data_IF_322475964234
#
_entry.id   IF_322475964234
#
_cell.length_a   1.000
_cell.length_b   1.000
_cell.length_c   1.000
_cell.angle_alpha   90.00
_cell.angle_beta   90.00
_cell.angle_gamma   90.00
#
_symmetry.space_group_name_H-M   'P 1'
#
loop_
_entity.id
_entity.type
_entity.pdbx_description
1 polymer ?
#
# COMPACT_ATOMS: atom_id res chain seq x y z
N UNK A 1 5.36 17.34 -34.66
CA UNK A 1 5.58 18.00 -33.47
C UNK A 1 3.67 18.87 -33.39
N UNK A 2 3.79 18.85 -31.62
CA UNK A 2 2.44 19.94 -31.59
C UNK A 2 3.07 21.13 -31.13
N UNK A 3 2.08 22.32 -31.49
CA UNK A 3 2.42 23.27 -30.48
C UNK A 3 1.69 23.23 -29.54
N UNK A 4 2.35 24.02 -28.38
CA UNK A 4 2.16 23.89 -26.76
C UNK A 4 0.41 23.56 -26.48
N UNK A 5 -0.25 24.56 -27.83
CA UNK A 5 -1.74 24.97 -26.91
C UNK A 5 -2.53 23.27 -27.47
N UNK A 6 -1.78 22.28 -28.80
CA UNK A 6 -2.40 21.61 -29.04
C UNK A 6 -2.08 20.33 -27.96
N UNK A 7 -0.43 20.46 -28.02
CA UNK A 7 0.38 19.22 -27.22
C UNK A 7 -1.23 18.94 -25.74
N UNK A 8 -1.04 20.45 -24.66
CA UNK A 8 -1.62 20.47 -23.49
C UNK A 8 -3.33 20.04 -23.79
N UNK A 9 -3.80 20.49 -24.96
CA UNK A 9 -4.83 19.82 -24.84
C UNK A 9 -4.97 18.50 -25.03
N UNK A 10 -4.42 17.61 -25.59
CA UNK A 10 -4.16 16.52 -26.39
C UNK A 10 -3.51 15.55 -24.86
N UNK A 11 -3.00 16.08 -24.10
CA UNK A 11 -2.57 16.17 -22.91
C UNK A 11 -4.07 15.48 -22.04
N UNK A 12 -4.44 16.53 -21.43
CA UNK A 12 -5.50 16.83 -20.64
C UNK A 12 -7.20 15.92 -21.81
N UNK A 13 -7.15 15.78 -23.00
CA UNK A 13 -8.14 14.97 -23.84
C UNK A 13 -7.77 13.36 -23.41
N UNK A 14 -6.90 12.57 -22.82
CA UNK A 14 -6.52 11.29 -22.78
C UNK A 14 -7.38 11.31 -20.94
N UNK A 15 -7.61 12.34 -20.50
CA UNK A 15 -7.60 11.80 -18.85
C UNK A 15 -9.23 11.29 -19.02
N UNK A 16 -10.13 11.55 -19.91
CA UNK A 16 -11.46 10.71 -19.67
C UNK A 16 -11.48 9.03 -20.48
N UNK A 17 -10.13 8.35 -20.67
CA UNK A 17 -9.61 7.11 -20.87
C UNK A 17 -9.01 6.43 -19.65
N UNK A 18 -8.29 6.84 -18.85
CA UNK A 18 -7.79 6.82 -17.94
C UNK A 18 -8.61 6.60 -16.53
N UNK A 19 -9.69 7.64 -16.68
CA UNK A 19 -10.66 7.92 -15.70
C UNK A 19 -11.57 6.85 -15.50
N UNK A 20 -11.93 5.93 -16.72
CA UNK A 20 -12.77 5.05 -17.11
C UNK A 20 -11.84 3.79 -17.08
N UNK A 21 -10.87 3.37 -16.77
CA UNK A 21 -9.85 2.13 -16.86
C UNK A 21 -10.48 1.25 -15.38
N UNK A 22 -10.28 2.24 -14.02
CA UNK A 22 -11.02 1.63 -12.91
C UNK A 22 -11.88 0.62 -12.92
N UNK A 23 -12.99 0.90 -13.27
CA UNK A 23 -14.00 0.43 -14.08
C UNK A 23 -14.04 -1.19 -14.65
N UNK A 24 -13.70 -0.63 -15.78
CA UNK A 24 -13.00 -1.87 -16.87
C UNK A 24 -12.11 -2.45 -16.60
N UNK A 25 -11.12 -2.44 -15.85
CA UNK A 25 -10.30 -3.59 -15.13
C UNK A 25 -11.01 -4.54 -13.71
N UNK A 26 -11.74 -3.57 -13.00
CA UNK A 26 -12.97 -4.33 -12.10
C UNK A 26 -13.89 -5.47 -12.84
N UNK A 27 -14.38 -4.31 -14.05
CA UNK A 27 -15.26 -5.60 -14.84
C UNK A 27 -14.14 -6.65 -15.34
N UNK A 28 -13.29 -6.66 -15.84
CA UNK A 28 -12.58 -7.84 -16.39
C UNK A 28 -12.27 -8.52 -15.09
N UNK A 29 -11.41 -8.34 -13.84
CA UNK A 29 -11.11 -8.91 -12.80
C UNK A 29 -12.68 -9.35 -12.39
N UNK A 30 -13.79 -9.46 -12.43
CA UNK A 30 -14.83 -9.90 -12.00
C UNK A 30 -14.99 -11.32 -12.79
N UNK A 31 -15.15 -11.54 -14.40
CA UNK A 31 -14.75 -12.21 -14.84
C UNK A 31 -13.82 -13.42 -14.65
N UNK A 32 -12.79 -12.85 -14.29
CA UNK A 32 -11.61 -14.03 -14.02
C UNK A 32 -12.02 -14.66 -12.67
N UNK A 33 -12.74 -13.86 -12.16
CA UNK A 33 -12.82 -14.05 -10.73
C UNK A 33 -13.95 -15.53 -10.44
N UNK A 34 -15.33 -15.19 -11.88
CA UNK A 34 -16.03 -16.53 -11.92
C UNK A 34 -15.49 -17.43 -12.84
N UNK A 35 -14.45 -17.49 -13.36
CA UNK A 35 -13.39 -18.70 -14.18
C UNK A 35 -13.11 -19.38 -13.34
N UNK A 36 -12.45 -18.50 -12.53
CA UNK A 36 -11.04 -19.05 -11.54
C UNK A 36 -11.38 -19.67 -10.15
N UNK A 37 -12.74 -18.68 -9.46
CA UNK A 37 -13.06 -18.89 -8.19
C UNK A 37 -11.92 -18.30 -7.44
N UNK A 38 -11.59 -17.45 -7.89
CA UNK A 38 -10.67 -16.22 -6.94
C UNK A 38 -12.09 -14.86 -6.44
N UNK A 39 -10.95 -13.98 -5.80
CA UNK A 39 -11.72 -12.75 -5.48
C UNK A 39 -10.60 -11.70 -6.05
N UNK A 40 -10.49 -11.06 -7.12
CA UNK A 40 -9.62 -10.31 -7.63
C UNK A 40 -10.58 -8.99 -7.38
N UNK A 41 -9.70 -8.02 -6.84
CA UNK A 41 -10.48 -6.66 -6.90
C UNK A 41 -9.16 -5.56 -7.19
N UNK A 42 -9.21 -4.53 -7.76
CA UNK A 42 -8.27 -3.07 -7.74
C UNK A 42 -7.39 -3.18 -6.44
N UNK A 43 -8.13 -3.19 -5.16
CA UNK A 43 -7.81 -3.05 -3.75
C UNK A 43 -8.18 -4.15 -2.84
N UNK A 44 -7.26 -5.59 -3.03
CA UNK A 44 -7.92 -6.43 -1.96
C UNK A 44 -7.92 -6.00 -0.18
N UNK A 45 -8.70 -5.94 0.33
CA UNK A 45 -8.04 -6.43 2.05
C UNK A 45 -8.08 -8.21 2.67
N UNK A 46 -7.14 -7.79 3.46
CA UNK A 46 -6.61 -9.44 3.82
C UNK A 46 -6.95 -9.27 5.30
N UNK A 47 -7.10 -9.49 6.46
CA UNK A 47 -7.04 -9.64 7.92
C UNK A 47 -8.07 -9.27 8.94
N UNK A 48 -8.13 -9.50 10.13
CA UNK A 48 -9.39 -8.54 10.95
C UNK A 48 -10.19 -8.03 10.67
N UNK A 49 -11.45 -7.99 10.24
CA UNK A 49 -12.18 -7.51 10.08
C UNK A 49 -11.88 -6.06 10.95
N UNK A 50 -11.93 -5.66 11.87
CA UNK A 50 -11.72 -4.57 12.91
C UNK A 50 -9.94 -4.84 13.18
N UNK A 51 -9.26 -4.44 12.15
CA UNK A 51 -8.51 -4.38 12.64
C UNK A 51 -7.97 -2.62 12.78
N UNK A 52 -6.89 -2.47 13.25
CA UNK A 52 -6.84 -1.26 14.08
C UNK A 52 -5.04 -0.70 13.25
N UNK A 53 -4.46 -1.57 12.95
CA UNK A 53 -3.14 -1.51 12.16
C UNK A 53 -3.26 -2.31 10.42
N UNK A 54 -2.85 -1.60 9.71
CA UNK A 54 -2.54 -2.28 8.69
C UNK A 54 -1.37 -2.07 7.57
N UNK A 55 -1.01 -2.98 6.75
CA UNK A 55 -0.37 -2.78 5.82
C UNK A 55 -0.32 -2.28 4.53
N UNK A 56 -0.15 -1.16 3.91
CA UNK A 56 -0.47 -1.37 2.54
C UNK A 56 0.83 -1.48 1.66
N UNK A 57 0.31 -2.93 0.41
CA UNK A 57 1.78 -2.90 -0.01
C UNK A 57 1.44 -3.74 -1.72
N UNK A 58 2.26 -3.55 -2.38
CA UNK A 58 2.11 -4.31 -3.82
C UNK A 58 2.74 -5.41 -4.61
N UNK A 59 2.30 -6.56 -4.89
CA UNK A 59 3.56 -7.55 -5.47
C UNK A 59 3.19 -8.74 -4.47
N UNK A 60 4.39 -9.72 -4.90
CA UNK A 60 4.60 -11.20 -4.44
C UNK A 60 4.80 -11.12 -2.65
N UNK A 61 5.08 -9.78 -2.16
CA UNK A 61 5.63 -9.27 -0.50
C UNK A 61 4.43 -9.57 0.00
N UNK A 62 2.87 -9.65 -0.72
CA UNK A 62 1.40 -9.92 0.21
C UNK A 62 1.76 -11.16 0.42
N UNK A 63 2.05 -11.89 -0.31
CA UNK A 63 1.68 -13.55 0.20
C UNK A 63 2.80 -14.11 1.48
N UNK A 64 4.00 -13.10 2.09
CA UNK A 64 4.45 -13.34 3.31
C UNK A 64 3.77 -12.71 4.24
N UNK A 65 3.08 -11.06 4.14
CA UNK A 65 2.71 -10.66 4.93
C UNK A 65 1.14 -11.31 5.68
N UNK A 66 0.39 -11.93 4.33
CA UNK A 66 -0.70 -12.67 5.18
C UNK A 66 -0.44 -13.95 5.52
N UNK A 67 0.66 -14.50 5.71
CA UNK A 67 1.08 -15.69 6.62
C UNK A 67 1.36 -14.99 8.20
N UNK A 68 2.24 -13.69 7.83
CA UNK A 68 2.71 -13.00 9.42
C UNK A 68 0.58 -12.59 9.86
N UNK A 69 0.14 -11.88 9.00
CA UNK A 69 -1.34 -11.53 9.81
C UNK A 69 -2.20 -12.92 10.24
N UNK A 70 -1.90 -14.16 9.62
CA UNK A 70 -2.81 -14.97 10.27
C UNK A 70 -1.90 -15.69 11.31
N UNK A 71 -0.80 -15.55 11.81
CA UNK A 71 -0.17 -15.64 12.93
C UNK A 71 -0.55 -14.72 14.36
N UNK A 72 -0.37 -13.74 13.38
CA UNK A 72 -0.39 -12.36 14.78
C UNK A 72 -2.04 -12.50 14.61
N UNK A 73 -2.96 -12.47 14.08
CA UNK A 73 -4.21 -12.71 14.06
C UNK A 73 -4.73 -13.60 15.27
N UNK A 74 -4.31 -14.86 15.38
CA UNK A 74 -4.38 -16.24 15.90
C UNK A 74 -4.01 -16.19 17.67
N UNK A 75 -2.95 -14.88 16.98
CA UNK A 75 -2.66 -14.69 18.66
C UNK A 75 -3.23 -13.48 19.17
N UNK A 76 -4.23 -12.72 18.89
CA UNK A 76 -5.16 -11.63 19.68
C UNK A 76 -4.87 -10.24 18.92
N UNK A 77 -3.91 -10.59 17.80
CA UNK A 77 -3.71 -9.19 17.04
C UNK A 77 -5.02 -8.95 16.34
N UNK A 78 -4.92 -7.36 15.92
CA UNK A 78 -5.49 -7.33 15.08
C UNK A 78 -5.50 -6.26 13.97
N UNK A 79 -4.61 -7.18 13.24
CA UNK A 79 -3.90 -6.46 11.92
C UNK A 79 -4.46 -6.98 10.52
N UNK A 80 -4.25 -6.16 9.27
CA UNK A 80 -4.78 -6.53 8.10
C UNK A 80 -3.85 -5.66 6.99
N UNK A 81 -3.98 -5.89 5.84
CA UNK A 81 -3.45 -5.37 4.32
C UNK A 81 -3.91 -5.42 3.80
N UNK A 82 -3.54 -4.26 2.95
CA UNK A 82 -4.57 -3.94 1.70
C UNK A 82 -3.54 -4.50 0.44
N UNK A 83 -3.72 -4.85 -0.52
CA UNK A 83 -2.66 -5.58 -1.38
C UNK A 83 -3.58 -4.58 -2.26
N UNK A 84 -2.37 -4.00 -2.75
CA UNK A 84 -2.48 -3.29 -4.13
C UNK A 84 -2.62 -3.50 -5.66
N UNK A 85 -3.76 -3.94 -6.03
CA UNK A 85 -3.59 -4.64 -7.43
C UNK A 85 -3.73 -3.69 -8.85
N UNK A 86 -4.14 -2.06 -8.59
CA UNK A 86 -3.92 -1.50 -9.57
C UNK A 86 -3.43 -0.20 -9.30
N UNK A 87 -2.48 -0.07 -9.42
CA UNK A 87 -1.84 1.23 -9.19
C UNK A 87 -2.11 2.22 -10.36
N UNK A 88 -2.00 2.27 -11.03
CA UNK A 88 -2.18 3.08 -12.37
C UNK A 88 -3.03 2.71 -13.37
N UNK A 89 -4.11 3.54 -13.28
CA UNK A 89 -4.50 4.61 -12.71
C UNK A 89 -5.36 4.90 -11.49
N UNK A 90 -4.73 5.26 -10.16
CA UNK A 90 -5.25 5.70 -9.00
C UNK A 90 -6.75 5.58 -8.67
N UNK A 91 -7.61 4.78 -7.58
CA UNK A 91 -8.15 4.98 -7.75
C UNK A 91 -8.66 5.20 -6.16
N UNK A 92 -8.57 6.30 -5.23
CA UNK A 92 -8.78 6.39 -4.30
C UNK A 92 -10.11 6.10 -3.60
N UNK A 93 -11.30 6.11 -4.51
CA UNK A 93 -12.97 5.68 -3.95
C UNK A 93 -12.17 3.37 -3.52
N UNK A 94 -11.70 3.09 -4.13
CA UNK A 94 -11.84 1.99 -3.87
C UNK A 94 -10.59 1.15 -3.13
N UNK A 95 -9.34 2.61 -2.92
CA UNK A 95 -8.61 2.02 -1.80
C UNK A 95 -8.97 2.16 0.02
N UNK A 96 -10.29 3.24 -0.37
CA UNK A 96 -10.75 3.89 0.67
C UNK A 96 -11.79 2.99 1.32
N UNK A 97 -12.63 2.20 0.78
CA UNK A 97 -13.46 1.26 0.32
C UNK A 97 -13.02 -0.31 1.15
N UNK A 98 -11.41 -0.04 0.27
CA UNK A 98 -10.78 -1.39 1.05
C UNK A 98 -10.22 -1.60 2.71
N UNK A 99 -10.21 -0.42 3.33
CA UNK A 99 -10.03 0.21 4.41
C UNK A 99 -11.02 0.09 5.71
N UNK A 100 -10.50 -0.93 6.85
CA UNK A 100 -11.59 -1.39 7.44
C UNK A 100 -11.66 0.07 8.46
N UNK A 101 -13.04 1.05 8.86
CA UNK A 101 -13.32 1.94 9.49
C UNK A 101 -12.34 2.18 11.22
N UNK A 102 -11.91 0.96 11.76
CA UNK A 102 -11.37 1.04 12.95
C UNK A 102 -9.75 1.15 12.75
N UNK A 103 -9.35 1.25 11.48
CA UNK A 103 -7.93 1.85 11.30
C UNK A 103 -7.04 3.06 11.88
N UNK A 104 -6.30 3.01 12.69
CA UNK A 104 -5.94 3.99 13.08
C UNK A 104 -4.19 4.36 12.71
N UNK A 105 -3.59 3.50 12.08
CA UNK A 105 -2.21 3.56 11.77
C UNK A 105 -1.59 2.50 10.59
N UNK A 106 -1.13 3.05 9.59
CA UNK A 106 -1.13 2.38 8.33
C UNK A 106 0.34 2.21 8.03
N UNK A 107 1.29 1.54 7.85
CA UNK A 107 2.50 1.18 7.06
C UNK A 107 2.41 1.09 5.78
N UNK A 108 2.93 2.05 4.92
CA UNK A 108 2.90 1.63 3.47
C UNK A 108 4.15 1.69 2.80
N UNK A 109 3.89 0.11 1.98
CA UNK A 109 5.36 -0.04 1.96
C UNK A 109 5.91 -0.46 0.53
N UNK A 110 7.19 0.60 -0.21
CA UNK A 110 7.01 0.92 -1.92
C UNK A 110 8.82 0.18 -1.40
N UNK A 111 9.22 -0.92 -2.74
CA UNK A 111 10.35 -1.32 -2.85
C UNK A 111 10.98 -0.32 -4.13
N UNK A 112 11.36 0.90 -3.73
CA UNK A 112 11.48 2.06 -3.99
C UNK A 112 12.90 2.86 -3.39
N UNK A 113 13.20 3.51 -3.61
CA UNK A 113 13.68 4.92 -3.26
C UNK A 113 13.93 6.07 -3.79
N UNK A 114 13.09 7.11 -3.62
CA UNK A 114 13.10 8.31 -3.97
C UNK A 114 14.04 9.23 -3.30
N UNK A 115 15.39 9.61 -3.63
CA UNK A 115 16.24 10.47 -2.92
C UNK A 115 15.84 12.07 -3.17
N UNK A 116 15.29 12.69 -1.88
CA UNK A 116 15.02 13.85 -1.91
C UNK A 116 13.75 14.12 -2.15
N UNK A 117 12.62 13.20 -2.22
CA UNK A 117 11.05 12.82 -2.00
C UNK A 117 10.87 12.98 -0.59
N UNK A 118 9.56 13.61 -0.50
CA UNK A 118 9.32 13.26 0.95
C UNK A 118 8.40 12.14 1.43
N UNK A 119 8.73 11.07 0.57
CA UNK A 119 7.74 9.84 0.26
C UNK A 119 8.12 9.01 -0.78
N UNK A 120 7.80 7.85 -0.48
CA UNK A 120 8.00 6.97 -2.10
C UNK A 120 6.37 6.99 -2.76
N UNK A 121 6.54 6.41 -3.71
CA UNK A 121 5.13 6.71 -4.80
C UNK A 121 4.31 6.17 -4.25
N UNK A 122 3.91 4.86 -3.94
CA UNK A 122 2.67 4.85 -3.21
C UNK A 122 2.45 5.00 -1.90
N UNK A 123 3.45 5.55 -0.67
CA UNK A 123 3.38 5.90 0.29
C UNK A 123 2.38 7.80 -0.08
N UNK A 124 2.98 8.39 -0.89
CA UNK A 124 2.25 9.77 -1.48
C UNK A 124 0.94 9.43 -1.67
N UNK A 125 0.90 8.93 -2.75
CA UNK A 125 -0.92 8.24 -3.01
C UNK A 125 -1.62 8.32 -2.18
N UNK A 126 -1.09 7.11 -0.94
CA UNK A 126 -1.87 6.53 0.20
C UNK A 126 -2.28 8.23 0.94
N UNK A 127 -1.45 8.57 1.45
CA UNK A 127 -1.98 10.09 2.36
C UNK A 127 -2.52 10.95 1.66
N UNK A 128 -2.51 11.08 -0.11
CA UNK A 128 -3.17 12.24 -0.61
C UNK A 128 -4.63 11.53 -0.59
N UNK A 129 -5.08 10.02 -0.92
CA UNK A 129 -6.03 9.53 -0.85
C UNK A 129 -7.07 9.76 0.75
N UNK A 130 -6.06 9.69 1.30
CA UNK A 130 -6.67 9.74 3.37
C UNK A 130 -7.01 11.52 3.27
N UNK A 131 -5.99 12.19 2.70
CA UNK A 131 -6.26 13.66 2.81
C UNK A 131 -7.21 14.33 2.38
N UNK A 132 -7.72 14.06 1.16
CA UNK A 132 -8.59 14.15 0.39
C UNK A 132 -10.23 13.96 0.51
N UNK A 133 -10.23 12.52 1.65
CA UNK A 133 -11.13 12.39 2.44
C UNK A 133 -11.43 12.70 3.51
N UNK A 134 -10.61 14.09 4.07
CA UNK A 134 -10.84 13.73 5.52
C UNK A 134 -9.93 13.46 6.86
N UNK A 135 -9.45 12.01 6.15
CA UNK A 135 -8.74 11.22 7.35
C UNK A 135 -7.69 11.22 7.72
N UNK A 136 -7.56 12.58 8.05
CA UNK A 136 -6.06 13.34 8.71
C UNK A 136 -5.91 12.05 10.27
N UNK A 137 -6.32 12.06 10.88
CA UNK A 137 -6.32 11.18 12.40
C UNK A 137 -5.83 9.77 11.88
N UNK A 138 -5.72 9.21 10.91
CA UNK A 138 -4.97 7.79 10.78
C UNK A 138 -3.39 8.22 10.23
N UNK A 139 -2.80 7.75 11.48
CA UNK A 139 -1.42 7.55 11.43
C UNK A 139 -0.89 7.19 9.79
N UNK A 140 -0.07 7.55 9.44
CA UNK A 140 0.50 6.65 7.86
C UNK A 140 2.14 6.98 8.12
N UNK A 141 2.94 5.37 7.88
CA UNK A 141 4.46 5.82 7.86
C UNK A 141 5.13 5.29 6.88
N UNK A 142 6.16 5.55 6.50
CA UNK A 142 6.69 4.95 4.96
C UNK A 142 7.86 4.20 5.04
N UNK A 143 7.23 2.68 4.51
CA UNK A 143 8.55 1.92 4.80
C UNK A 143 9.07 1.46 3.54
N UNK A 144 10.39 0.93 3.43
CA UNK A 144 11.40 0.92 1.99
C UNK A 144 11.92 -0.47 2.52
N UNK A 145 11.94 -1.72 1.19
CA UNK A 145 12.25 -2.86 1.24
C UNK A 145 12.19 -3.29 0.03
N UNK A 146 13.62 -4.70 -0.06
CA UNK A 146 13.47 -5.30 -0.80
C UNK A 146 14.75 -4.23 -2.16
N UNK A 147 15.25 -3.67 -2.58
CA UNK A 147 15.78 -2.81 -2.91
C UNK A 147 17.10 -4.16 -3.21
N UNK A 148 17.73 -3.97 -4.66
CA UNK A 148 18.38 -4.61 -5.28
C UNK A 148 18.50 -6.04 -5.27
N UNK A 149 17.29 -6.66 -5.15
CA UNK A 149 16.62 -7.92 -4.73
C UNK A 149 17.22 -8.34 -3.53
N UNK A 150 16.99 -7.45 -2.34
CA UNK A 150 17.09 -7.68 -1.24
C UNK A 150 16.15 -8.74 -0.65
N UNK A 151 16.42 -9.81 -0.19
CA UNK A 151 15.14 -10.70 0.36
C UNK A 151 14.22 -10.36 1.66
N UNK A 152 12.88 -10.26 1.49
CA UNK A 152 12.01 -10.40 2.70
C UNK A 152 11.34 -11.44 3.60
N UNK A 153 12.07 -11.63 4.66
CA UNK A 153 11.34 -12.83 5.81
C UNK A 153 10.06 -12.32 6.20
N UNK A 154 9.66 -13.11 6.91
CA UNK A 154 8.36 -12.77 7.52
C UNK A 154 9.17 -11.73 8.89
N UNK A 155 10.36 -12.06 9.73
CA UNK A 155 10.05 -11.40 10.28
C UNK A 155 10.59 -9.85 9.95
N UNK A 156 10.84 -9.21 8.89
CA UNK A 156 10.61 -8.20 8.53
C UNK A 156 9.31 -7.25 8.69
N UNK A 157 8.46 -8.73 8.55
CA UNK A 157 6.55 -8.11 9.00
C UNK A 157 6.34 -8.01 9.93
N UNK A 158 6.70 -8.83 11.00
CA UNK A 158 6.26 -9.16 12.00
C UNK A 158 7.26 -7.73 12.98
N UNK A 159 8.52 -7.25 12.27
CA UNK A 159 9.08 -5.57 12.90
C UNK A 159 7.96 -4.63 12.38
N UNK A 160 7.26 -4.97 11.04
CA UNK A 160 6.62 -3.94 10.80
C UNK A 160 5.64 -3.42 11.74
N UNK A 161 4.61 -4.66 12.23
CA UNK A 161 3.31 -4.05 13.00
C UNK A 161 3.84 -4.05 14.38
N UNK A 162 5.09 -4.27 15.11
CA UNK A 162 5.41 -4.09 16.03
C UNK A 162 5.80 -2.66 16.14
N UNK A 163 6.49 -2.37 14.63
CA UNK A 163 6.95 -0.83 14.70
C UNK A 163 5.37 0.32 14.69
N UNK A 164 4.15 -0.84 14.34
CA UNK A 164 2.99 0.28 14.09
C UNK A 164 2.53 0.14 15.95
N UNK A 165 2.42 -0.78 16.90
CA UNK A 165 1.93 -1.09 17.79
C UNK A 165 2.38 0.15 18.86
N UNK A 166 3.98 0.74 18.78
CA UNK A 166 4.10 1.54 19.17
C UNK A 166 3.31 2.90 19.23
N UNK A 167 3.71 3.70 20.82
CA UNK A 167 2.50 5.09 20.04
C UNK A 167 3.00 6.03 19.46
N UNK A 168 4.30 5.96 19.37
CA UNK A 168 4.73 7.30 18.06
C UNK A 168 5.77 5.97 17.43
N UNK A 169 5.19 5.51 16.34
CA UNK A 169 6.01 4.82 15.51
C UNK A 169 6.85 5.74 14.63
N UNK A 170 8.42 5.33 13.67
CA UNK A 170 9.03 6.42 13.21
C UNK A 170 7.69 6.41 12.08
N UNK A 171 8.28 8.10 11.56
CA UNK A 171 7.63 8.68 10.16
C UNK A 171 8.37 7.51 8.80
N UNK A 172 9.24 7.44 9.01
CA UNK A 172 9.68 6.06 8.01
C UNK A 172 10.90 5.50 8.69
N UNK A 173 10.66 4.08 7.60
CA UNK A 173 11.83 3.06 7.60
C UNK A 173 12.58 2.39 6.78
N UNK A 174 13.34 1.65 7.48
CA UNK A 174 13.89 0.79 6.48
C UNK A 174 13.49 -0.99 6.84
N UNK A 175 13.75 -1.92 5.82
CA UNK A 175 13.74 -3.26 6.48
C UNK A 175 14.96 -3.91 5.95
N UNK A 176 15.57 -4.55 6.30
CA UNK A 176 16.79 -5.75 5.86
C UNK A 176 18.29 -5.11 5.77
N UNK A 177 18.40 -3.86 6.47
CA UNK A 177 19.89 -3.39 6.24
C UNK A 177 20.30 -3.47 7.58
N UNK A 178 21.70 -4.41 7.70
CA UNK A 178 22.52 -4.51 8.82
C UNK A 178 23.11 -3.18 9.20
N UNK A 179 23.83 -2.90 8.15
CA UNK A 179 24.90 -1.59 8.16
C UNK A 179 23.96 -0.51 8.50
N UNK A 180 23.31 0.08 9.30
CA UNK A 180 22.17 1.14 8.81
C UNK A 180 22.97 2.64 9.53
N UNK A 181 23.13 3.12 8.30
CA UNK A 181 24.08 4.44 8.92
C UNK A 181 22.96 5.36 8.68
N UNK A 182 21.75 5.21 8.50
CA UNK A 182 20.66 6.59 8.85
C UNK A 182 20.02 6.12 10.19
N UNK A 183 20.09 4.93 10.81
CA UNK A 183 19.41 4.39 12.16
C UNK A 183 17.63 4.40 11.29
N UNK A 184 17.53 3.88 10.51
CA UNK A 184 15.94 4.27 9.80
C UNK A 184 15.70 2.59 9.95
N UNK A 185 16.51 1.59 10.21
CA UNK A 185 16.29 -0.17 9.62
C UNK A 185 15.42 -0.47 11.20
N UNK A 186 14.39 -1.17 10.66
CA UNK A 186 13.82 -2.15 12.14
C UNK A 186 14.99 -3.32 12.41
N UNK A 187 14.22 -3.59 13.51
CA UNK A 187 15.18 -4.71 14.34
C UNK A 187 14.52 -6.21 13.92
N UNK A 188 14.76 -6.69 12.97
CA UNK A 188 14.28 -8.33 12.46
C UNK A 188 14.43 -9.22 12.69
#
# INVERSE_FOLDING_TARGET
>A
HENDDIFFQHREACNKYYNALPAIVEKYMGKVNEKLGTNYQLFNYYGAPDADRIIIAMGSVNDVIEEVIDYLNAHGEKVGLVKVRLFRPWSSKHLLAAIPETVKKIAVLDRTKEPGSQGEPLYQDVVMALAKAGKCDIKVVGGRYGLGSKDTTPASFFAVYEELAKDEPKEEFTLGIVDDVTNLSLDE
#
